data_IF_080752364778
#
_entry.id   IF_080752364778
#
_cell.length_a   1.000
_cell.length_b   1.000
_cell.length_c   1.000
_cell.angle_alpha   90.00
_cell.angle_beta   90.00
_cell.angle_gamma   90.00
#
_symmetry.space_group_name_H-M   'P 1'
#
loop_
_entity.id
_entity.type
_entity.pdbx_description
1 polymer ?
#
# COMPACT_ATOMS: atom_id res chain seq x y z
N UNK A 1 -6.02 -2.24 0.95
CA UNK A 1 -7.13 -1.24 -0.37
C UNK A 1 -6.28 0.30 0.19
N UNK A 2 -6.91 1.04 0.99
CA UNK A 2 -6.24 2.40 1.47
C UNK A 2 -4.95 2.93 0.88
N UNK A 3 -3.95 2.22 1.79
CA UNK A 3 -2.24 2.18 1.45
C UNK A 3 -2.29 1.81 0.02
N UNK A 4 -2.41 0.53 -0.20
CA UNK A 4 -1.87 0.28 -1.58
C UNK A 4 -1.78 0.93 -2.75
N UNK A 5 -3.45 1.36 -2.61
CA UNK A 5 -3.66 2.14 -4.23
C UNK A 5 -2.59 3.80 -4.41
N UNK A 6 -2.40 3.99 -3.26
CA UNK A 6 -1.60 5.38 -3.40
C UNK A 6 -0.32 4.60 -3.89
N UNK A 7 0.42 3.65 -3.60
CA UNK A 7 1.94 3.64 -3.53
C UNK A 7 1.71 3.20 -4.96
N UNK A 8 0.82 2.19 -5.91
CA UNK A 8 0.63 2.16 -7.58
C UNK A 8 0.60 3.36 -7.68
N UNK A 9 -0.25 4.25 -7.94
CA UNK A 9 0.15 5.66 -8.20
C UNK A 9 1.47 6.30 -8.34
N UNK A 10 2.20 6.88 -6.38
CA UNK A 10 2.87 7.41 -6.90
C UNK A 10 4.47 6.67 -6.97
N UNK A 11 4.42 5.45 -7.17
CA UNK A 11 5.89 4.67 -7.54
C UNK A 11 6.12 5.18 -8.65
N UNK A 12 5.20 4.68 -10.47
CA UNK A 12 5.83 4.79 -11.41
C UNK A 12 5.86 6.40 -11.54
N UNK A 13 5.31 6.82 -10.92
CA UNK A 13 5.60 8.47 -11.24
C UNK A 13 6.89 8.91 -11.13
N UNK A 14 7.34 8.34 -9.86
CA UNK A 14 8.78 8.63 -9.03
C UNK A 14 9.97 8.13 -10.13
N UNK A 15 9.49 6.73 -10.51
CA UNK A 15 10.52 5.93 -11.21
C UNK A 15 10.93 6.77 -12.38
N UNK A 16 9.59 7.09 -13.13
CA UNK A 16 9.53 7.76 -14.74
C UNK A 16 10.54 9.43 -14.38
N UNK A 17 9.75 9.95 -13.64
CA UNK A 17 9.73 11.71 -13.48
C UNK A 17 11.00 11.79 -12.89
N UNK A 18 11.41 11.23 -12.12
CA UNK A 18 12.45 11.41 -10.84
C UNK A 18 13.87 10.62 -11.55
N UNK A 19 13.64 9.20 -11.05
CA UNK A 19 14.78 8.38 -11.48
C UNK A 19 14.81 7.91 -13.24
N UNK A 20 14.16 8.85 -13.93
CA UNK A 20 14.62 9.05 -15.55
C UNK A 20 14.05 7.86 -16.07
N UNK A 21 13.29 6.66 -15.50
CA UNK A 21 12.75 5.61 -16.20
C UNK A 21 12.06 5.45 -17.10
N UNK A 22 12.32 4.24 -18.17
CA UNK A 22 11.10 4.69 -19.23
C UNK A 22 10.03 3.61 -18.79
N UNK A 23 8.74 3.69 -19.55
CA UNK A 23 7.61 2.85 -19.60
C UNK A 23 7.83 1.00 -18.92
N UNK A 24 8.74 1.06 -19.70
CA UNK A 24 9.30 -0.75 -19.45
C UNK A 24 10.21 -1.01 -18.63
N UNK A 25 11.23 0.13 -18.35
CA UNK A 25 11.84 -0.72 -16.97
C UNK A 25 11.02 0.05 -16.05
N UNK A 26 10.17 0.69 -15.78
CA UNK A 26 8.86 1.02 -14.53
C UNK A 26 8.26 -0.58 -14.39
N UNK A 27 7.83 -0.84 -15.43
CA UNK A 27 7.23 -2.01 -15.87
C UNK A 27 8.34 -3.28 -15.06
N UNK A 28 9.55 -3.36 -15.32
CA UNK A 28 10.69 -4.09 -14.87
C UNK A 28 10.28 -4.13 -13.43
N UNK A 29 10.44 -2.75 -13.25
CA UNK A 29 10.33 -3.04 -11.34
C UNK A 29 9.50 -3.23 -10.59
N UNK A 30 8.01 -3.28 -11.40
CA UNK A 30 7.10 -3.42 -11.02
C UNK A 30 6.37 -5.03 -10.79
N UNK A 31 6.98 -5.47 -11.68
CA UNK A 31 6.89 -6.70 -11.43
C UNK A 31 7.33 -7.62 -10.68
N UNK A 32 8.94 -6.96 -10.02
CA UNK A 32 9.07 -7.62 -8.31
C UNK A 32 7.85 -7.91 -7.44
N UNK A 33 6.49 -6.98 -7.48
CA UNK A 33 5.39 -7.01 -6.67
C UNK A 33 4.07 -7.82 -7.12
N UNK A 34 4.37 -8.50 -8.71
CA UNK A 34 3.46 -9.41 -9.54
C UNK A 34 4.02 -10.79 -9.05
N UNK A 35 5.74 -11.32 -9.11
CA UNK A 35 6.43 -12.14 -8.59
C UNK A 35 6.15 -12.38 -7.37
N UNK A 36 6.34 -11.88 -6.53
CA UNK A 36 5.62 -12.02 -4.61
C UNK A 36 4.22 -12.53 -4.42
N UNK A 37 3.56 -11.58 -5.07
CA UNK A 37 1.86 -11.52 -4.97
C UNK A 37 1.63 -13.41 -6.04
N UNK A 38 2.38 -13.53 -6.77
CA UNK A 38 2.31 -14.76 -7.23
C UNK A 38 2.48 -15.92 -6.39
N UNK A 39 4.30 -15.91 -5.73
CA UNK A 39 4.79 -17.01 -4.92
C UNK A 39 3.95 -16.48 -3.70
N UNK A 40 3.36 -16.09 -3.28
CA UNK A 40 2.07 -15.80 -2.37
C UNK A 40 1.41 -17.11 -2.47
N UNK A 41 0.38 -17.08 -3.69
CA UNK A 41 -0.13 -17.88 -4.08
C UNK A 41 -0.15 -19.12 -4.12
N UNK A 42 0.97 -19.88 -4.43
CA UNK A 42 1.85 -21.07 -4.11
C UNK A 42 1.43 -21.38 -2.72
N UNK A 43 2.59 -20.16 -1.40
CA UNK A 43 2.57 -20.54 -0.35
C UNK A 43 1.49 -21.20 -0.11
N UNK A 44 0.10 -20.10 -0.24
CA UNK A 44 -1.11 -20.47 0.44
C UNK A 44 -1.60 -21.34 0.16
N UNK A 45 -1.30 -21.98 -1.22
CA UNK A 45 -1.71 -23.61 -1.55
C UNK A 45 -1.54 -24.29 -0.48
N UNK A 46 0.32 -24.32 -0.95
CA UNK A 46 0.77 -25.71 0.36
C UNK A 46 0.36 -25.76 1.83
N UNK A 47 -0.09 -24.55 2.39
CA UNK A 47 0.23 -24.68 3.68
C UNK A 47 -1.10 -24.47 4.04
N UNK A 48 -2.47 -23.75 3.62
CA UNK A 48 -4.06 -23.49 3.79
C UNK A 48 -4.34 -24.86 4.24
N UNK A 49 -4.24 -25.82 4.71
CA UNK A 49 -4.59 -26.76 4.93
C UNK A 49 -4.16 -27.10 6.66
N UNK A 50 -2.96 -26.50 6.61
CA UNK A 50 -2.29 -26.66 7.90
C UNK A 50 -2.26 -25.58 8.77
N UNK A 51 -2.46 -24.62 8.28
CA UNK A 51 -2.63 -23.03 9.34
C UNK A 51 -3.99 -22.72 8.84
N UNK A 52 -4.41 -22.09 10.06
CA UNK A 52 -5.34 -21.00 10.34
C UNK A 52 -5.61 -20.03 9.14
N UNK A 53 -6.72 -19.87 8.37
CA UNK A 53 -6.70 -18.39 7.54
C UNK A 53 -6.38 -17.13 8.01
N UNK A 54 -6.78 -17.31 9.65
CA UNK A 54 -6.58 -15.94 10.07
C UNK A 54 -4.98 -15.31 10.39
N UNK A 55 -4.30 -16.40 10.57
CA UNK A 55 -2.89 -16.47 10.76
C UNK A 55 -2.04 -16.31 9.08
N UNK A 56 -2.69 -16.54 8.54
CA UNK A 56 -1.62 -16.32 7.05
C UNK A 56 -2.07 -14.97 6.66
N UNK A 57 -3.64 -14.31 7.19
CA UNK A 57 -4.19 -13.07 6.88
C UNK A 57 -3.12 -12.03 7.70
N UNK A 58 -2.33 -12.47 8.75
CA UNK A 58 -1.81 -11.77 9.53
C UNK A 58 -0.37 -11.45 8.90
N UNK A 59 0.55 -12.73 8.61
CA UNK A 59 1.24 -12.67 8.40
C UNK A 59 1.79 -12.11 6.99
N UNK A 60 0.57 -12.05 6.16
CA UNK A 60 0.31 -10.82 4.87
C UNK A 60 0.14 -9.96 5.26
N UNK A 61 -0.39 -9.17 6.40
CA UNK A 61 -0.24 -7.94 6.94
C UNK A 61 0.94 -7.53 7.14
N UNK A 62 1.53 -8.45 8.01
CA UNK A 62 3.04 -8.23 8.41
C UNK A 62 4.07 -7.98 7.30
N UNK A 63 4.20 -8.90 6.15
CA UNK A 63 4.49 -8.65 5.40
C UNK A 63 4.55 -7.49 4.64
N UNK A 64 2.96 -7.06 4.22
CA UNK A 64 2.99 -5.73 3.30
C UNK A 64 3.45 -4.88 4.47
N UNK A 65 3.46 -4.55 5.37
CA UNK A 65 4.13 -3.39 6.64
C UNK A 65 5.19 -3.25 6.44
N UNK A 66 6.36 -4.53 6.57
CA UNK A 66 7.64 -4.85 6.02
C UNK A 66 7.76 -3.86 4.40
N UNK A 67 6.95 -4.51 3.79
CA UNK A 67 7.58 -4.44 1.83
C UNK A 67 7.53 -2.81 2.24
N UNK A 68 6.32 -2.18 2.57
CA UNK A 68 5.80 -0.75 2.14
C UNK A 68 6.63 0.07 2.97
N UNK A 69 6.86 0.01 4.10
CA UNK A 69 7.34 0.97 5.21
C UNK A 69 9.08 1.13 4.39
N UNK A 70 9.77 -0.56 4.34
CA UNK A 70 10.88 -0.31 3.81
C UNK A 70 10.61 0.30 2.71
N UNK A 71 10.16 0.24 1.52
CA UNK A 71 9.87 1.24 0.67
C UNK A 71 9.92 2.82 0.78
N UNK A 72 9.28 3.28 1.70
CA UNK A 72 9.43 4.78 2.38
C UNK A 72 10.66 4.84 2.72
N UNK A 73 11.58 4.21 3.68
CA UNK A 73 13.15 4.58 3.91
C UNK A 73 14.02 4.36 2.40
N UNK A 74 13.70 3.40 1.67
CA UNK A 74 14.20 3.90 0.22
C UNK A 74 14.45 4.59 -0.39
N UNK A 75 13.10 5.07 -0.85
CA UNK A 75 12.87 6.22 -1.94
C UNK A 75 14.11 7.76 -1.51
N UNK A 76 14.53 7.99 -2.79
CA UNK A 76 15.40 9.07 -2.57
C UNK A 76 15.58 9.52 -3.87
N UNK A 77 16.09 10.36 -4.59
CA UNK A 77 16.34 11.38 -5.65
C UNK A 77 17.30 10.40 -6.34
N UNK A 78 18.23 9.45 -5.96
CA UNK A 78 19.27 9.03 -6.32
C UNK A 78 19.47 7.26 -5.92
N UNK A 79 18.31 7.13 -5.63
CA UNK A 79 17.90 5.38 -5.22
C UNK A 79 17.99 4.75 -6.32
N UNK A 80 18.73 3.91 -6.41
CA UNK A 80 18.51 2.79 -7.51
C UNK A 80 17.53 1.13 -7.30
N UNK A 81 17.08 0.89 -8.19
CA UNK A 81 16.27 -0.04 -8.78
C UNK A 81 16.36 -1.51 -7.47
N UNK A 82 17.92 -1.45 -7.53
CA UNK A 82 18.17 -2.56 -6.16
C UNK A 82 17.79 -2.66 -4.58
N UNK A 83 17.49 -1.14 -4.93
CA UNK A 83 16.84 -1.09 -3.14
C UNK A 83 15.48 -1.21 -3.27
N UNK A 84 14.37 -0.78 -4.27
CA UNK A 84 13.39 -0.91 -4.47
C UNK A 84 13.05 -2.52 -4.48
N UNK A 85 13.40 -3.46 -5.50
CA UNK A 85 12.61 -4.27 -5.94
C UNK A 85 12.73 -5.62 -4.70
N UNK A 86 13.22 -5.73 -3.38
CA UNK A 86 13.26 -6.25 -2.43
C UNK A 86 12.25 -6.17 -1.74
N UNK A 87 11.92 -4.66 -1.39
CA UNK A 87 10.80 -4.48 -0.41
C UNK A 87 9.55 -4.42 -1.17
N UNK A 88 9.67 -4.26 -2.87
CA UNK A 88 8.21 -4.75 -3.84
C UNK A 88 7.80 -6.02 -3.92
N UNK A 89 8.81 -6.75 -3.76
CA UNK A 89 8.68 -8.42 -3.67
C UNK A 89 8.23 -9.09 -2.56
N UNK A 90 8.52 -8.36 -0.90
CA UNK A 90 7.94 -8.40 0.02
C UNK A 90 6.39 -8.13 0.18
N UNK A 91 6.39 -7.15 -0.36
CA UNK A 91 4.88 -6.43 -0.23
C UNK A 91 3.56 -7.05 -1.43
N UNK A 92 4.61 -7.30 -2.44
CA UNK A 92 3.47 -8.19 -3.25
C UNK A 92 3.69 -9.44 -2.62
N UNK A 93 4.27 -10.32 -1.61
CA UNK A 93 4.19 -11.60 -1.11
C UNK A 93 2.98 -11.28 0.02
N UNK A 94 3.08 -10.09 0.54
CA UNK A 94 1.83 -9.84 1.92
C UNK A 94 0.56 -9.85 0.90
N UNK A 95 0.22 -8.40 0.52
CA UNK A 95 -0.71 -8.62 -0.88
C UNK A 95 -1.58 -9.93 -1.15
N UNK A 96 -0.22 -11.24 -1.99
CA UNK A 96 -1.17 -12.16 -2.21
C UNK A 96 -2.05 -13.16 -1.31
N UNK A 97 -0.57 -12.74 -0.12
CA UNK A 97 -1.67 -13.61 1.35
C UNK A 97 -2.95 -13.31 1.79
N UNK A 98 -2.72 -12.07 1.98
CA UNK A 98 -4.14 -11.53 2.02
C UNK A 98 -5.13 -11.60 1.89
N UNK A 99 -5.00 -11.50 -0.05
CA UNK A 99 -5.93 -11.60 -0.71
C UNK A 99 -6.39 -12.82 -0.83
N UNK A 100 -5.36 -13.68 -0.79
CA UNK A 100 -5.89 -15.44 -1.05
C UNK A 100 -7.30 -15.58 0.21
N UNK A 101 -6.88 -14.77 0.69
CA UNK A 101 -7.85 -15.85 2.27
C UNK A 101 -8.96 -14.72 2.73
N UNK A 102 -8.79 -13.57 2.09
CA UNK A 102 -9.84 -12.39 2.29
C UNK A 102 -11.32 -12.49 1.75
N UNK A 103 -11.48 -13.44 1.06
CA UNK A 103 -12.30 -13.82 0.65
C UNK A 103 -13.24 -14.87 1.22
N UNK A 104 -12.73 -15.93 1.29
CA UNK A 104 -13.21 -16.83 1.91
C UNK A 104 -13.61 -16.70 3.76
N UNK A 105 -12.70 -15.81 4.51
CA UNK A 105 -12.96 -15.33 5.64
C UNK A 105 -14.21 -14.26 5.39
N UNK A 106 -14.46 -13.42 4.87
CA UNK A 106 -15.58 -12.61 4.38
C UNK A 106 -16.91 -13.12 4.39
N UNK A 107 -16.56 -14.40 3.50
CA UNK A 107 -17.65 -15.04 3.10
C UNK A 107 -18.32 -16.43 4.16
N UNK A 108 -17.35 -16.67 5.11
CA UNK A 108 -17.62 -17.52 5.93
C UNK A 108 -18.72 -17.41 6.68
N UNK A 109 -19.21 -16.58 7.50
CA UNK A 109 -20.44 -16.27 7.72
C UNK A 109 -21.51 -15.98 7.78
N UNK A 110 -21.60 -16.03 6.06
CA UNK A 110 -22.44 -15.41 5.08
C UNK A 110 -23.55 -16.74 4.71
N UNK A 111 -24.53 -16.75 4.72
CA UNK A 111 -25.58 -18.17 4.04
C UNK A 111 -25.29 -17.95 3.13
N UNK A 112 -25.25 -19.39 1.96
CA UNK A 112 -25.18 -19.43 0.41
C UNK A 112 -26.04 -18.71 -0.18
N UNK A 113 -27.35 -18.64 0.21
CA UNK A 113 -28.14 -17.22 -0.64
C UNK A 113 -28.09 -15.98 -0.44
N UNK A 114 -27.22 -15.69 0.28
CA UNK A 114 -26.92 -14.47 0.39
C UNK A 114 -25.57 -13.84 0.07
N UNK A 115 -24.71 -14.68 -0.20
CA UNK A 115 -23.50 -14.53 -0.85
C UNK A 115 -23.23 -13.60 -1.85
N UNK A 116 -23.89 -13.62 -2.30
CA UNK A 116 -23.96 -12.69 -3.47
C UNK A 116 -23.89 -11.55 -2.91
N UNK A 117 -24.96 -11.33 -2.29
CA UNK A 117 -25.46 -9.13 -1.37
C UNK A 117 -23.73 -9.38 -0.92
N UNK A 118 -23.37 -10.29 0.14
CA UNK A 118 -22.17 -9.85 1.23
C UNK A 118 -20.65 -9.74 0.30
N UNK A 119 -20.60 -10.48 -1.22
CA UNK A 119 -19.64 -10.22 -2.47
C UNK A 119 -19.60 -8.81 -2.91
N UNK A 120 -21.05 -8.64 -2.87
CA UNK A 120 -21.19 -6.96 -4.21
C UNK A 120 -21.10 -5.84 -2.49
N UNK A 121 -21.31 -6.19 -1.38
CA UNK A 121 -20.89 -4.93 -0.13
C UNK A 121 -19.66 -5.11 0.05
N UNK A 122 -19.01 -6.21 0.00
CA UNK A 122 -17.74 -6.27 0.19
C UNK A 122 -16.77 -5.50 -1.43
N UNK A 123 -17.29 -5.67 -2.11
CA UNK A 123 -16.38 -5.10 -3.58
C UNK A 123 -17.44 -3.64 -3.52
N UNK A 124 -17.99 -3.39 -3.14
CA UNK A 124 -18.11 -1.83 -2.95
C UNK A 124 -17.30 -0.96 -2.05
N UNK A 125 -17.42 -1.67 -0.16
CA UNK A 125 -16.25 -1.34 0.43
C UNK A 125 -15.13 -1.03 -0.16
N UNK A 126 -14.38 -1.89 -0.53
CA UNK A 126 -13.16 -2.24 -1.46
C UNK A 126 -12.62 -0.89 -2.37
N UNK A 127 -13.70 -0.67 -3.43
CA UNK A 127 -13.76 0.13 -4.47
C UNK A 127 -13.95 1.52 -3.75
N UNK A 128 -14.75 1.78 -2.52
CA UNK A 128 -15.13 3.44 -1.98
C UNK A 128 -13.67 3.92 -1.44
N UNK A 129 -13.18 2.25 -0.33
CA UNK A 129 -11.75 2.58 0.25
C UNK A 129 -10.62 2.43 -0.61
N UNK A 130 -10.82 2.10 -2.20
CA UNK A 130 -9.82 2.62 -3.19
C UNK A 130 -9.57 3.72 -3.33
N UNK A 131 -10.88 4.38 -4.09
CA UNK A 131 -11.20 5.89 -4.41
C UNK A 131 -10.62 7.06 -3.13
N UNK A 132 -10.87 6.34 -2.08
CA UNK A 132 -10.60 7.39 -0.85
C UNK A 132 -9.19 7.49 -0.97
N UNK A 133 -8.73 6.15 -0.62
CA UNK A 133 -6.96 6.01 -0.77
C UNK A 133 -6.61 7.10 -1.94
N UNK A 134 -6.93 6.81 -2.96
CA UNK A 134 -6.47 7.44 -3.83
C UNK A 134 -6.06 8.81 -3.70
N UNK A 135 -7.57 9.53 -3.33
CA UNK A 135 -7.41 10.78 -3.49
C UNK A 135 -6.69 11.56 -2.44
N UNK A 136 -6.78 10.58 -0.87
CA UNK A 136 -6.06 11.32 0.07
C UNK A 136 -4.16 11.13 -0.40
N UNK A 137 -3.73 10.05 -0.90
CA UNK A 137 -2.35 9.65 -1.14
C UNK A 137 -2.17 10.75 -2.61
N UNK A 138 -2.69 11.08 -3.23
CA UNK A 138 -2.39 12.14 -4.31
C UNK A 138 -2.56 13.40 -3.61
N UNK A 139 -3.42 14.11 -3.20
CA UNK A 139 -3.53 15.03 -2.34
C UNK A 139 -2.52 15.38 -1.50
N UNK A 140 -1.62 14.68 -0.67
CA UNK A 140 -0.74 14.20 0.18
C UNK A 140 0.73 14.33 -0.85
N UNK A 141 0.79 13.69 -1.72
CA UNK A 141 1.74 13.71 -2.72
C UNK A 141 2.14 14.81 -3.67
N UNK A 142 0.89 15.45 -3.68
CA UNK A 142 1.56 16.83 -5.00
C UNK A 142 1.07 18.13 -3.74
N UNK A 143 0.33 18.55 -2.44
CA UNK A 143 1.05 18.85 -1.65
C UNK A 143 1.95 19.38 -0.67
N UNK A 144 2.82 18.03 -0.47
CA UNK A 144 4.30 17.77 0.06
C UNK A 144 5.01 17.92 -1.07
N UNK A 145 4.81 17.30 -2.15
CA UNK A 145 5.63 18.08 -3.71
C UNK A 145 5.85 19.46 -3.92
N UNK A 146 4.62 20.11 -3.78
CA UNK A 146 4.96 21.84 -3.75
C UNK A 146 5.38 22.47 -2.44
N UNK A 147 5.14 22.02 -1.47
CA UNK A 147 5.39 22.93 -0.54
C UNK A 147 7.01 22.36 -0.12
N UNK A 148 7.72 21.17 -0.65
CA UNK A 148 8.95 20.92 -0.41
C UNK A 148 9.84 21.45 -1.29
N UNK A 149 9.39 21.85 -2.40
CA UNK A 149 9.75 22.28 -4.17
C UNK A 149 9.71 24.04 -3.61
N UNK A 150 8.32 24.55 -3.41
CA UNK A 150 8.44 26.25 -3.00
C UNK A 150 9.60 26.75 -2.10
N UNK A 151 10.14 25.77 -0.65
CA UNK A 151 10.55 26.08 0.07
C UNK A 151 12.67 25.45 -0.29
N UNK A 152 12.77 25.31 -1.11
CA UNK A 152 13.93 24.95 -1.76
C UNK A 152 14.59 25.56 -3.18
N UNK A 153 13.20 26.48 -3.37
CA UNK A 153 13.37 27.39 -4.26
C UNK A 153 13.39 29.18 -3.86
N UNK A 154 13.43 29.17 -2.69
CA UNK A 154 13.18 30.32 -1.95
C UNK A 154 14.17 31.24 -2.18
N UNK A 155 14.91 31.06 -2.89
CA UNK A 155 15.99 31.63 -3.67
C UNK A 155 15.71 32.51 -4.70
N UNK A 156 14.36 32.35 -5.78
CA UNK A 156 14.29 32.43 -6.79
C UNK A 156 13.18 33.47 -6.77
N UNK A 157 13.13 34.61 -7.63
CA UNK A 157 11.49 35.03 -7.58
C UNK A 157 10.54 34.14 -7.65
N UNK A 158 9.65 35.01 -7.00
CA UNK A 158 8.09 34.79 -6.54
C UNK A 158 7.41 33.96 -7.78
N UNK A 159 7.89 34.91 -8.97
CA UNK A 159 7.16 34.29 -10.26
C UNK A 159 7.24 33.33 -11.12
N UNK A 160 8.68 32.86 -10.70
CA UNK A 160 9.67 31.94 -11.47
C UNK A 160 9.54 30.44 -10.64
N UNK A 161 9.62 31.06 -9.31
CA UNK A 161 9.09 30.17 -8.29
C UNK A 161 7.83 29.21 -8.27
N UNK A 162 6.89 29.75 -8.11
CA UNK A 162 5.39 29.72 -8.78
C UNK A 162 5.16 28.93 -9.85
N UNK A 163 5.83 29.71 -10.68
CA UNK A 163 5.98 28.92 -12.11
C UNK A 163 6.25 27.52 -12.07
N UNK A 164 7.39 27.49 -11.77
CA UNK A 164 8.02 25.58 -11.72
C UNK A 164 7.47 25.10 -10.54
N UNK A 165 7.23 25.43 -9.60
CA UNK A 165 6.20 24.63 -8.10
C UNK A 165 4.93 24.12 -9.07
N UNK A 166 4.14 24.99 -10.14
CA UNK A 166 2.94 24.84 -10.68
C UNK A 166 3.32 23.22 -11.72
N UNK A 167 4.15 24.01 -12.60
CA UNK A 167 4.97 22.94 -13.76
C UNK A 167 4.94 21.95 -13.09
N UNK A 168 5.34 21.52 -12.05
CA UNK A 168 5.88 20.46 -11.01
C UNK A 168 4.98 19.46 -11.02
N UNK A 169 3.78 19.91 -10.00
CA UNK A 169 2.40 19.55 -9.85
C UNK A 169 1.61 19.37 -10.40
N UNK A 170 1.38 19.97 -11.12
CA UNK A 170 0.11 20.06 -12.36
C UNK A 170 0.47 18.82 -13.40
N UNK A 171 1.65 18.52 -13.58
CA UNK A 171 2.38 17.77 -14.68
C UNK A 171 2.69 16.31 -13.61
N UNK A 172 1.69 16.51 -12.12
CA UNK A 172 2.44 15.40 -11.55
C UNK A 172 3.99 14.64 -11.86
N UNK A 173 4.65 15.59 -11.61
CA UNK A 173 6.51 15.60 -11.94
C UNK A 173 7.07 15.07 -13.26
N UNK A 174 5.87 15.25 -14.58
CA UNK A 174 6.37 15.32 -15.89
C UNK A 174 7.35 16.11 -16.41
N UNK A 175 6.88 17.72 -15.75
CA UNK A 175 7.85 18.58 -15.94
C UNK A 175 9.18 18.79 -15.86
N UNK A 176 9.35 17.78 -14.81
CA UNK A 176 11.05 17.69 -14.20
C UNK A 176 12.25 17.41 -14.80
N UNK A 177 11.98 16.35 -15.87
CA UNK A 177 13.21 16.08 -16.88
C UNK A 177 13.54 17.46 -17.81
N UNK A 178 12.01 18.19 -18.39
CA UNK A 178 12.69 19.52 -18.34
C UNK A 178 13.06 20.75 -18.19
N UNK A 179 13.05 20.40 -16.36
CA UNK A 179 13.88 21.45 -16.26
C UNK A 179 15.71 21.42 -16.10
N UNK A 180 15.71 19.74 -15.89
CA UNK A 180 17.69 19.92 -16.48
C UNK A 180 17.84 20.29 -17.42
N UNK A 181 17.14 20.52 -18.63
CA UNK A 181 17.32 21.72 -19.90
C UNK A 181 17.96 23.01 -19.59
N UNK A 182 16.97 23.33 -18.40
CA UNK A 182 16.98 25.07 -18.05
C UNK A 182 17.76 25.57 -17.38
N UNK A 183 17.61 24.69 -15.79
CA UNK A 183 18.63 25.17 -14.90
C UNK A 183 19.02 23.25 -14.33
N UNK A 184 19.95 22.84 -14.08
CA UNK A 184 20.54 21.90 -13.18
C UNK A 184 19.78 21.59 -11.91
N UNK A 185 20.15 22.90 -10.82
CA UNK A 185 20.02 23.22 -9.60
C UNK A 185 18.47 22.94 -9.27
N UNK A 186 17.71 23.63 -10.23
CA UNK A 186 16.29 23.45 -9.89
C UNK A 186 15.88 22.29 -10.27
N UNK A 187 16.35 21.57 -11.30
CA UNK A 187 16.16 19.97 -11.48
C UNK A 187 15.79 19.32 -10.83
N UNK A 188 17.17 19.42 -9.87
CA UNK A 188 17.49 18.80 -8.44
C UNK A 188 16.70 19.17 -7.55
N UNK A 189 16.55 20.55 -7.07
CA UNK A 189 14.99 20.78 -6.30
C UNK A 189 14.31 19.90 -6.46
N UNK A 190 13.75 19.79 -7.41
CA UNK A 190 12.52 18.84 -7.95
C UNK A 190 12.47 17.36 -7.51
N UNK A 191 13.56 16.88 -8.34
CA UNK A 191 13.96 15.21 -7.79
C UNK A 191 13.72 15.35 -6.47
N UNK A 192 14.44 16.10 -5.72
CA UNK A 192 14.49 15.80 -4.10
C UNK A 192 13.02 15.85 -3.24
N UNK A 193 12.48 17.12 -3.87
CA UNK A 193 10.76 17.41 -3.12
C UNK A 193 9.91 16.39 -3.72
N UNK A 194 10.08 16.15 -4.76
CA UNK A 194 9.45 15.02 -5.69
C UNK A 194 9.80 13.53 -4.27
N UNK A 195 10.90 13.14 -4.49
CA UNK A 195 11.44 12.50 -4.01
C UNK A 195 10.78 11.92 -2.38
N UNK A 196 11.19 13.52 -2.08
CA UNK A 196 10.79 13.00 -0.26
C UNK A 196 8.70 13.21 0.07
N UNK A 197 8.05 13.89 -1.19
CA UNK A 197 6.86 13.25 -1.28
C UNK A 197 6.37 12.04 -1.44
N UNK A 198 6.95 11.60 -2.42
CA UNK A 198 6.72 10.20 -2.67
C UNK A 198 6.82 8.97 -1.18
N UNK A 199 7.93 9.49 -0.30
CA UNK A 199 8.46 8.89 0.25
C UNK A 199 7.03 8.67 1.76
N UNK A 200 6.02 9.76 2.11
CA UNK A 200 4.79 10.00 2.66
C UNK A 200 3.53 8.62 2.31
N UNK A 201 3.63 8.51 0.70
CA UNK A 201 2.57 7.36 0.17
C UNK A 201 2.90 5.84 0.66
N UNK A 202 4.22 5.78 1.14
CA UNK A 202 4.39 4.17 1.75
C UNK A 202 4.38 4.68 2.91
N UNK A 203 4.52 5.30 3.78
CA UNK A 203 4.25 5.33 5.13
C UNK A 203 3.05 5.71 5.83
N UNK A 204 1.93 6.27 4.80
CA UNK A 204 0.88 6.28 5.03
C UNK A 204 -0.21 5.24 5.26
N UNK A 205 0.57 4.08 4.00
CA UNK A 205 -0.01 2.74 3.35
C UNK A 205 0.30 1.90 4.87
N UNK A 206 1.89 1.87 5.85
CA UNK A 206 1.87 0.86 6.41
C UNK A 206 0.86 1.64 7.63
N UNK A 207 0.86 3.01 8.08
CA UNK A 207 -0.03 3.55 9.11
C UNK A 207 -1.68 2.47 8.95
N UNK A 208 -2.03 2.78 7.85
CA UNK A 208 -3.54 2.36 7.33
C UNK A 208 -2.79 0.57 7.74
N UNK A 209 -2.31 0.38 7.41
CA UNK A 209 -1.85 -1.42 7.65
C UNK A 209 -2.19 -2.01 8.78
N UNK A 210 -1.29 -0.99 9.47
CA UNK A 210 -0.49 -1.21 10.86
C UNK A 210 -2.14 -1.22 11.86
N UNK A 211 -3.09 0.01 11.37
CA UNK A 211 -4.31 0.00 11.81
C UNK A 211 -5.41 -1.33 11.69
N UNK A 212 -5.61 -1.68 10.36
CA UNK A 212 -5.87 -2.55 9.92
C UNK A 212 -5.25 -3.97 10.87
N UNK A 213 -4.27 -4.24 10.62
CA UNK A 213 -3.56 -5.83 11.37
C UNK A 213 -4.06 -5.29 12.96
N UNK A 214 -3.44 -4.04 13.38
CA UNK A 214 -4.52 -3.96 15.12
C UNK A 214 -5.99 -4.34 15.24
N UNK A 215 -7.08 -4.12 14.27
CA UNK A 215 -8.14 -4.72 14.11
C UNK A 215 -8.10 -6.07 14.13
N UNK A 216 -7.96 -6.49 13.21
CA UNK A 216 -8.00 -8.03 13.36
C UNK A 216 -7.33 -9.02 14.45
N UNK A 217 -6.69 -8.42 15.30
CA UNK A 217 -6.02 -8.65 16.86
C UNK A 217 -7.40 -8.59 17.87
N UNK A 218 -8.04 -7.50 18.05
CA UNK A 218 -9.02 -7.05 18.67
C UNK A 218 -10.57 -8.13 18.02
N UNK A 219 -10.60 -8.96 17.11
CA UNK A 219 -11.61 -10.11 16.64
C UNK A 219 -11.21 -11.09 16.97
N UNK A 220 -10.34 -11.67 17.42
CA UNK A 220 -9.47 -12.75 17.64
C UNK A 220 -9.79 -12.87 19.30
N UNK A 221 -9.90 -11.60 20.02
CA UNK A 221 -10.55 -12.18 21.54
C UNK A 221 -12.21 -12.12 21.82
N UNK A 222 -12.91 -12.08 20.61
CA UNK A 222 -14.36 -12.19 21.03
C UNK A 222 -15.04 -13.33 20.70
N UNK A 223 -14.54 -14.40 19.40
CA UNK A 223 -14.85 -15.12 19.19
C UNK A 223 -14.48 -16.36 20.14
N UNK A 224 -13.13 -16.15 21.17
CA UNK A 224 -12.86 -17.11 21.82
C UNK A 224 -13.76 -16.99 23.55
N UNK A 225 -13.61 -15.81 23.86
CA UNK A 225 -15.16 -15.54 24.39
C UNK A 225 -16.61 -16.11 24.22
N UNK A 226 -16.79 -16.01 23.36
CA UNK A 226 -18.12 -16.71 23.13
C UNK A 226 -17.94 -18.25 22.74
N UNK A 227 -16.67 -18.62 22.54
CA UNK A 227 -16.68 -20.28 22.28
C UNK A 227 -16.47 -20.89 24.14
N UNK A 228 -16.17 -19.98 25.29
CA UNK A 228 -15.51 -20.24 26.28
C UNK A 228 -17.38 -20.23 27.12
N UNK A 229 -18.03 -18.97 27.15
CA UNK A 229 -19.55 -18.63 27.48
C UNK A 229 -20.63 -19.81 26.98
N UNK A 230 -20.25 -20.02 25.51
CA UNK A 230 -21.38 -21.39 25.50
C UNK A 230 -20.67 -22.88 26.17
N UNK A 231 -20.07 -23.34 25.98
CA UNK A 231 -19.06 -24.17 26.67
C UNK A 231 -19.62 -24.28 28.70
N UNK A 232 -19.30 -23.03 29.02
CA UNK A 232 -19.86 -22.94 30.25
C UNK A 232 -21.60 -23.03 30.58
N UNK A 233 -22.07 -22.86 29.67
CA UNK A 233 -23.60 -23.03 29.65
C UNK A 233 -24.45 -24.01 28.89
N UNK A 234 -23.12 -25.71 28.09
CA UNK A 234 -23.50 -26.61 28.01
C UNK A 234 -24.29 -27.81 29.29
N UNK A 235 -24.92 -27.94 29.32
CA UNK A 235 -25.87 -28.65 30.32
C UNK A 235 -24.71 -29.87 30.45
N UNK A 236 -24.41 -30.04 31.81
CA UNK A 236 -23.21 -31.47 31.58
C UNK A 236 -23.96 -32.42 31.58
N UNK A 237 -23.86 -33.61 30.22
CA UNK A 237 -24.29 -34.98 30.70
C UNK A 237 -23.57 -35.74 31.40
N UNK A 238 -24.30 -35.84 32.29
CA UNK A 238 -23.06 -36.28 33.69
C UNK A 238 -24.65 -36.29 34.61
N UNK A 239 -26.02 -36.58 34.53
CA UNK A 239 -27.14 -37.70 35.47
C UNK A 239 -28.28 -37.87 34.63
N UNK A 240 -27.59 -39.25 33.79
CA UNK A 240 -28.16 -40.47 33.36
C UNK A 240 -27.58 -42.04 33.64
N UNK A 241 -27.66 -42.25 35.04
CA UNK A 241 -26.98 -43.67 35.26
C UNK A 241 -28.53 -44.14 35.39
#
# INVERSE_FOLDING_TARGET
>A
SLGEFGIILSLPLWLQNVLGYDALQTGFVLLALAIGSFDASGFAGAFGNRVSPVTIVRVGLVAEIIGVAGLGFVISATASWLAIVPFLFVYGFGVGLATAQLTGVVLKDIPVAASGQGSGTSSTARQIGSALGIAILATNLFTSAGTALDARLSNLPDAERTQVVNAVVDSAGAAIPGLEKQDAAIAAAARIAFSDATRFAPFSAAGFLVLGFLATLRLSGVSRNREEEFAASAPSEGSLA
#
